data_IF_619293556670
#
_entry.id   IF_619293556670
#
_cell.length_a   1.000
_cell.length_b   1.000
_cell.length_c   1.000
_cell.angle_alpha   90.00
_cell.angle_beta   90.00
_cell.angle_gamma   90.00
#
_symmetry.space_group_name_H-M   'P 1'
#
loop_
_entity.id
_entity.type
_entity.pdbx_description
1 polymer ?
#
# COMPACT_ATOMS: atom_id res chain seq x y z
N UNK A 1 -3.81 6.04 13.46
CA UNK A 1 -3.26 5.25 13.80
C UNK A 1 -2.15 4.76 13.61
N UNK A 2 -1.14 4.85 13.93
CA UNK A 2 0.32 3.89 13.65
C UNK A 2 0.86 3.67 14.64
N UNK A 3 1.83 2.66 14.44
CA UNK A 3 2.69 1.97 15.46
C UNK A 3 4.15 2.50 15.92
N UNK A 4 4.82 3.05 14.82
CA UNK A 4 5.86 3.75 15.00
C UNK A 4 5.86 5.09 15.99
N UNK A 5 5.17 5.31 16.78
CA UNK A 5 4.78 6.94 17.66
C UNK A 5 3.59 7.31 17.40
N UNK A 6 3.25 8.70 18.25
CA UNK A 6 1.86 9.73 17.98
C UNK A 6 1.85 10.00 16.59
N UNK A 7 2.87 10.45 15.97
CA UNK A 7 3.15 11.03 14.80
C UNK A 7 4.36 10.54 14.16
N UNK A 8 4.25 10.46 12.54
CA UNK A 8 5.36 10.33 11.54
C UNK A 8 5.49 11.80 10.59
N UNK A 9 6.50 12.01 9.80
CA UNK A 9 6.33 12.99 8.56
C UNK A 9 6.27 11.94 7.32
N UNK A 10 5.48 12.28 6.26
CA UNK A 10 5.29 11.20 5.30
C UNK A 10 6.01 11.46 4.57
N UNK A 11 6.67 10.58 3.84
CA UNK A 11 7.68 10.66 2.92
C UNK A 11 7.73 11.63 1.42
N UNK A 12 8.61 12.35 1.22
CA UNK A 12 8.99 13.34 0.27
C UNK A 12 8.55 14.88 1.04
N UNK A 13 8.43 14.66 2.24
CA UNK A 13 7.74 15.95 2.86
C UNK A 13 6.29 16.81 2.52
N UNK A 14 5.82 15.50 2.59
CA UNK A 14 3.98 15.44 2.41
C UNK A 14 3.32 15.64 3.33
N UNK A 15 4.18 15.42 4.74
CA UNK A 15 3.40 16.62 5.95
C UNK A 15 3.59 15.60 6.66
N UNK A 16 3.02 15.71 8.16
CA UNK A 16 2.92 15.42 9.35
C UNK A 16 1.95 14.11 9.43
N UNK A 17 2.10 13.32 9.80
CA UNK A 17 0.65 12.26 9.58
C UNK A 17 0.76 11.69 11.37
N UNK A 18 -0.37 10.65 11.62
CA UNK A 18 -0.29 9.99 12.22
C UNK A 18 -1.88 10.17 13.55
N UNK A 19 -1.90 10.15 14.72
CA UNK A 19 -3.20 10.16 15.29
C UNK A 19 -3.92 9.13 15.79
N UNK A 20 -4.93 9.57 16.85
CA UNK A 20 -6.12 8.57 17.41
C UNK A 20 -6.61 7.78 16.73
N UNK A 21 -6.83 7.98 15.74
CA UNK A 21 -8.94 7.93 15.63
C UNK A 21 -8.94 6.77 13.86
N UNK A 22 -8.94 5.93 14.12
CA UNK A 22 -8.90 4.73 12.62
C UNK A 22 -9.93 4.73 12.18
N UNK A 23 -11.44 5.51 12.72
CA UNK A 23 -12.42 5.59 12.32
C UNK A 23 -12.39 7.25 11.55
N UNK A 24 -11.37 7.58 11.17
CA UNK A 24 -11.10 9.24 10.68
C UNK A 24 -11.84 9.37 9.32
N UNK A 25 -12.12 10.53 8.96
CA UNK A 25 -12.72 10.73 7.59
C UNK A 25 -11.91 11.73 7.05
N UNK A 26 -11.07 11.17 6.28
CA UNK A 26 -10.09 12.05 5.17
C UNK A 26 -10.95 12.45 3.58
N UNK A 27 -12.30 12.25 3.56
CA UNK A 27 -12.38 12.53 2.55
C UNK A 27 -13.29 10.99 1.56
N UNK A 28 -13.14 11.41 0.26
CA UNK A 28 -13.71 11.06 -0.81
C UNK A 28 -12.57 11.13 -2.05
N UNK A 29 -11.96 9.78 -2.49
CA UNK A 29 -11.48 9.45 -3.60
C UNK A 29 -12.32 8.54 -4.00
N UNK A 30 -12.53 8.52 -5.74
CA UNK A 30 -13.59 8.04 -6.63
C UNK A 30 -13.30 7.95 -7.97
N UNK A 31 -13.20 7.27 -9.01
CA UNK A 31 -12.39 6.96 -10.26
C UNK A 31 -11.29 8.07 -10.58
N UNK A 32 -10.32 7.72 -10.05
CA UNK A 32 -9.43 8.86 -9.74
C UNK A 32 -7.81 7.79 -10.79
N UNK A 33 -7.38 8.16 -11.50
CA UNK A 33 -6.22 7.94 -12.26
C UNK A 33 -4.77 8.76 -11.53
N UNK A 34 -4.11 8.00 -11.27
CA UNK A 34 -2.32 8.77 -10.98
C UNK A 34 -1.36 8.15 -12.60
N UNK A 35 -0.71 8.73 -12.77
CA UNK A 35 0.05 8.49 -13.87
C UNK A 35 1.29 9.16 -13.76
N UNK A 36 2.58 7.73 -13.75
CA UNK A 36 3.93 8.27 -13.97
C UNK A 36 4.41 9.32 -13.07
N UNK A 37 3.51 9.36 -11.65
CA UNK A 37 4.29 9.78 -10.46
C UNK A 37 5.25 9.17 -10.08
N UNK A 38 5.66 9.53 -8.86
CA UNK A 38 6.96 8.91 -8.37
C UNK A 38 8.03 9.49 -8.55
N UNK A 39 8.68 9.50 -7.64
CA UNK A 39 10.49 10.10 -7.46
C UNK A 39 11.21 9.56 -6.16
N UNK A 40 12.29 8.78 -6.79
CA UNK A 40 13.42 8.94 -5.02
C UNK A 40 14.05 9.73 -4.90
N UNK A 41 13.66 9.88 -4.23
CA UNK A 41 14.21 11.43 -3.17
C UNK A 41 15.58 11.59 -2.52
N UNK A 42 16.03 9.86 -1.73
CA UNK A 42 17.04 9.23 -0.85
C UNK A 42 16.83 8.29 -0.58
N UNK A 43 17.28 7.25 0.24
CA UNK A 43 17.55 6.16 0.94
C UNK A 43 16.48 5.95 1.82
N UNK A 44 15.35 4.75 1.50
CA UNK A 44 13.99 4.88 2.21
C UNK A 44 12.88 6.37 2.47
N UNK A 45 13.33 6.79 1.38
CA UNK A 45 11.97 8.26 1.06
C UNK A 45 12.08 8.69 -0.56
N UNK A 46 10.77 7.79 -0.87
CA UNK A 46 10.27 8.15 -2.04
C UNK A 46 8.78 8.50 -2.20
N UNK A 47 8.49 8.61 -3.31
CA UNK A 47 7.32 9.30 -3.62
C UNK A 47 6.64 7.96 -4.33
N UNK A 48 4.88 7.70 -3.80
CA UNK A 48 4.30 6.71 -4.37
C UNK A 48 2.90 7.27 -5.57
N UNK A 49 2.60 6.04 -6.48
CA UNK A 49 1.22 6.85 -6.88
C UNK A 49 0.21 6.85 -5.71
N UNK A 50 0.14 6.61 -4.81
CA UNK A 50 -1.05 7.15 -3.85
C UNK A 50 -0.42 7.00 -1.95
N UNK A 51 0.05 7.43 -1.27
CA UNK A 51 0.36 7.34 -0.10
C UNK A 51 -0.76 7.65 1.03
N UNK A 52 -0.94 6.60 1.72
CA UNK A 52 -2.08 6.53 2.34
C UNK A 52 -1.97 6.59 3.75
N UNK A 53 -1.69 8.30 4.61
CA UNK A 53 -0.91 8.31 5.68
C UNK A 53 -1.95 8.54 7.00
N UNK A 54 -2.04 7.14 7.72
CA UNK A 54 -2.75 6.84 8.26
C UNK A 54 -4.47 7.46 8.37
N UNK A 55 -4.11 7.03 7.17
CA UNK A 55 -6.13 7.38 6.52
C UNK A 55 -6.79 6.29 7.72
N UNK A 56 -8.14 6.61 8.18
CA UNK A 56 -9.43 6.41 8.29
C UNK A 56 -10.12 5.56 7.78
N UNK A 57 -10.87 4.87 8.48
CA UNK A 57 -11.76 3.80 7.97
C UNK A 57 -13.35 4.36 7.05
N UNK A 58 -13.34 5.16 7.72
CA UNK A 58 -14.71 6.03 7.08
C UNK A 58 -14.32 6.96 5.88
N UNK A 59 -12.86 7.07 5.67
CA UNK A 59 -12.84 7.78 4.29
C UNK A 59 -13.18 6.44 3.14
N UNK A 60 -13.55 7.06 2.10
CA UNK A 60 -13.97 6.36 0.97
C UNK A 60 -12.75 6.43 -0.48
N UNK A 61 -12.50 5.16 -0.53
CA UNK A 61 -11.20 5.06 -1.10
C UNK A 61 -11.69 3.78 -2.46
N UNK A 62 -12.02 4.45 -3.30
CA UNK A 62 -13.03 3.00 -4.67
C UNK A 62 -12.60 3.30 -6.31
N UNK A 63 -12.58 2.77 -7.21
CA UNK A 63 -12.09 2.81 -8.15
C UNK A 63 -10.70 3.64 -8.59
N UNK A 64 -9.81 3.17 -8.03
CA UNK A 64 -8.67 4.00 -7.97
C UNK A 64 -7.40 3.44 -9.33
N UNK A 65 -6.33 3.91 -9.72
CA UNK A 65 -5.51 3.36 -10.74
C UNK A 65 -4.97 4.65 -10.43
N UNK A 66 -3.39 3.49 -9.88
CA UNK A 66 -2.06 3.80 -10.61
C UNK A 66 -1.21 2.99 -11.24
N UNK A 67 -0.84 3.93 -12.27
CA UNK A 67 -0.72 3.97 -13.66
C UNK A 67 1.45 4.31 -14.06
N UNK A 68 1.63 2.90 -14.12
CA UNK A 68 3.45 3.55 -14.43
C UNK A 68 3.96 4.43 -13.73
N UNK A 69 4.29 4.00 -12.66
CA UNK A 69 4.54 5.53 -11.35
C UNK A 69 6.27 4.74 -11.32
N UNK A 70 7.23 5.54 -11.25
CA UNK A 70 8.91 5.51 -10.69
C UNK A 70 8.54 4.54 -9.03
N UNK A 71 7.36 4.15 -8.49
CA UNK A 71 8.16 3.65 -7.18
C UNK A 71 6.58 2.92 -6.79
N UNK A 72 6.45 2.61 -5.78
CA UNK A 72 5.05 2.55 -4.97
C UNK A 72 3.54 2.38 -5.77
N UNK A 73 2.96 1.62 -6.22
CA UNK A 73 1.52 1.72 -6.65
C UNK A 73 0.46 2.37 -5.49
N UNK A 74 0.69 1.78 -4.95
CA UNK A 74 -0.21 2.11 -3.55
C UNK A 74 0.43 1.66 -2.05
N UNK A 75 0.58 2.69 -1.29
CA UNK A 75 1.27 2.32 0.10
C UNK A 75 0.11 2.90 0.80
N UNK A 76 0.72 2.11 2.17
CA UNK A 76 -0.49 2.31 3.20
C UNK A 76 0.84 2.41 4.72
N UNK A 77 0.53 3.46 4.89
CA UNK A 77 1.04 4.08 6.14
C UNK A 77 0.34 3.66 7.28
N UNK A 78 0.07 2.75 8.34
CA UNK A 78 -0.64 2.64 9.13
C UNK A 78 -1.97 3.16 9.36
N UNK A 79 -3.43 4.03 9.84
CA UNK A 79 -4.49 3.67 9.99
C UNK A 79 -5.44 2.54 9.21
N UNK A 80 -6.67 2.70 9.26
CA UNK A 80 -7.34 1.42 8.46
C UNK A 80 -8.07 1.79 7.14
N UNK A 81 -7.28 2.35 6.56
CA UNK A 81 -8.08 3.11 5.06
C UNK A 81 -8.68 1.99 4.68
N UNK A 82 -9.74 1.96 3.86
CA UNK A 82 -10.44 0.93 3.21
C UNK A 82 -10.25 0.83 1.58
N UNK A 83 -9.65 0.15 0.82
CA UNK A 83 -9.81 0.37 -0.55
C UNK A 83 -10.34 -1.00 -1.44
N UNK A 84 -10.96 -0.25 -2.61
CA UNK A 84 -11.94 -0.87 -3.07
C UNK A 84 -11.74 -1.00 -4.64
N UNK A 85 -11.96 -1.93 -5.49
CA UNK A 85 -12.17 -1.61 -7.21
C UNK A 85 -10.47 -0.93 -7.54
N UNK A 86 -9.16 -1.58 -6.97
CA UNK A 86 -8.13 -0.54 -7.56
C UNK A 86 -7.29 -1.28 -7.99
N UNK A 87 -6.37 -0.75 -9.44
CA UNK A 87 -5.72 -1.58 -10.15
C UNK A 87 -4.15 -0.46 -10.00
N UNK A 88 -3.03 -1.76 -10.56
CA UNK A 88 -1.67 -1.59 -10.07
C UNK A 88 -1.06 -1.86 -11.13
N UNK A 89 -0.78 -0.60 -12.55
CA UNK A 89 -0.22 -1.37 -13.49
C UNK A 89 1.66 -0.63 -13.96
N UNK A 90 2.11 -1.39 -13.74
CA UNK A 90 3.46 -0.95 -14.61
C UNK A 90 4.22 -0.36 -13.80
N UNK A 91 3.76 -0.07 -12.15
CA UNK A 91 4.82 0.81 -11.47
C UNK A 91 6.31 0.29 -11.50
N UNK A 92 7.39 0.88 -10.93
CA UNK A 92 8.55 0.41 -10.84
C UNK A 92 9.23 -0.68 -9.77
N UNK A 93 8.41 0.13 -8.94
CA UNK A 93 8.54 -0.97 -7.65
C UNK A 93 7.33 -1.42 -6.97
N UNK A 94 7.06 -1.64 -5.50
CA UNK A 94 6.04 -2.79 -5.34
C UNK A 94 4.63 -2.15 -5.75
N UNK A 95 3.47 -3.01 -5.90
CA UNK A 95 2.04 -3.06 -6.63
C UNK A 95 1.28 -2.48 -5.20
N UNK A 96 1.42 -2.76 -4.46
CA UNK A 96 0.69 -1.95 -3.56
C UNK A 96 1.66 -2.70 -2.47
N UNK A 97 2.03 -2.14 -1.47
CA UNK A 97 2.49 -2.04 -0.50
C UNK A 97 1.84 -1.36 1.23
N UNK A 98 2.26 -1.66 2.17
CA UNK A 98 1.59 -1.72 3.60
C UNK A 98 3.10 -1.76 4.57
N UNK A 99 2.61 -0.45 4.90
CA UNK A 99 3.70 -0.93 6.79
C UNK A 99 2.91 0.29 7.71
N UNK A 100 3.70 0.17 9.11
CA UNK A 100 3.54 1.22 10.15
C UNK A 100 2.00 0.89 10.79
N UNK A 101 1.51 -0.03 10.51
CA UNK A 101 0.67 -1.12 11.79
C UNK A 101 -0.59 -1.02 10.86
N UNK A 102 -1.09 -0.87 9.44
CA UNK A 102 -1.91 -0.73 8.46
C UNK A 102 -2.82 -1.96 9.22
N UNK A 103 -4.51 -1.36 9.30
CA UNK A 103 -5.48 -1.94 10.08
C UNK A 103 -6.87 -2.30 9.05
N UNK A 104 -6.51 -1.80 7.85
CA UNK A 104 -7.53 -1.76 6.85
C UNK A 104 -8.10 -3.16 6.09
N UNK A 105 -8.85 -2.42 5.00
CA UNK A 105 -9.38 -3.88 3.94
C UNK A 105 -8.92 -3.03 2.32
N UNK A 106 -8.54 -4.61 1.69
CA UNK A 106 -8.79 -3.98 0.70
C UNK A 106 -9.77 -5.44 -0.05
N UNK A 107 -10.07 -4.95 -1.09
CA UNK A 107 -11.35 -5.68 -2.10
C UNK A 107 -10.77 -5.69 -3.39
N UNK A 108 -11.32 -6.65 -4.34
CA UNK A 108 -10.86 -6.19 -6.07
C UNK A 108 -10.08 -5.29 -6.10
N UNK A 109 -8.29 -5.63 -5.84
CA UNK A 109 -7.35 -5.44 -6.77
C UNK A 109 -6.84 -6.28 -7.62
N UNK A 110 -6.63 -5.73 -8.86
CA UNK A 110 -5.69 -6.42 -9.58
C UNK A 110 -4.19 -5.41 -9.79
N UNK A 111 -3.32 -6.16 -9.86
CA UNK A 111 -1.85 -5.91 -10.00
C UNK A 111 -1.25 -6.58 -12.07
N UNK A 112 -1.07 -5.82 -12.60
CA UNK A 112 -0.18 -6.38 -13.73
C UNK A 112 0.72 -5.03 -13.94
N UNK A 113 1.97 -5.84 -13.31
CA UNK A 113 3.70 -5.91 -13.72
C UNK A 113 3.71 -4.99 -14.93
N UNK A 114 5.12 -4.44 -14.89
CA UNK A 114 5.50 -4.08 -16.82
C UNK A 114 6.51 -5.41 -16.55
N UNK A 115 6.50 -5.79 -17.90
CA UNK A 115 7.43 -6.99 -18.37
C UNK A 115 9.13 -7.30 -18.23
N UNK A 116 9.60 -5.43 -18.06
CA UNK A 116 10.94 -5.63 -17.78
C UNK A 116 11.51 -4.58 -16.41
N UNK A 117 9.97 -4.37 -15.44
CA UNK A 117 10.29 -3.31 -14.65
C UNK A 117 9.24 -3.73 -13.16
N UNK A 118 9.79 -3.33 -12.18
CA UNK A 118 8.54 -3.52 -11.26
C UNK A 118 8.87 -4.53 -10.11
N UNK A 119 9.14 -4.80 -8.84
CA UNK A 119 9.20 -5.38 -7.97
C UNK A 119 8.22 -6.41 -7.49
N UNK A 120 8.04 -5.97 -6.18
CA UNK A 120 6.89 -7.19 -6.02
C UNK A 120 5.34 -7.08 -6.18
N UNK A 121 4.00 -7.42 -6.54
CA UNK A 121 3.08 -7.34 -6.56
C UNK A 121 2.24 -6.77 -4.99
N UNK A 122 2.65 -7.47 -4.13
CA UNK A 122 2.68 -7.26 -2.77
C UNK A 122 3.72 -7.08 -1.97
N UNK A 123 4.14 -6.13 -1.44
CA UNK A 123 4.90 -6.22 -0.31
C UNK A 123 4.23 -5.54 1.09
N UNK A 124 4.69 -6.24 2.14
CA UNK A 124 3.72 -6.01 3.55
C UNK A 124 4.82 -6.24 4.62
N UNK A 125 4.35 -5.47 5.26
CA UNK A 125 5.49 -5.54 6.67
C UNK A 125 4.33 -4.89 7.79
N UNK A 126 4.94 -5.17 9.26
CA UNK A 126 4.31 -4.52 10.69
C UNK A 126 5.51 -3.33 10.78
N UNK A 127 6.50 -3.30 10.88
CA UNK A 127 7.52 -2.18 11.07
C UNK A 127 8.94 -2.77 10.64
N UNK A 128 9.81 -1.90 10.10
CA UNK A 128 11.00 -2.79 9.65
C UNK A 128 12.11 -2.63 10.66
N UNK A 129 11.76 -2.28 11.37
CA UNK A 129 12.76 -1.90 13.07
C UNK A 129 12.65 -2.73 14.25
N UNK A 130 11.41 -2.62 14.40
CA UNK A 130 10.64 -3.59 15.35
C UNK A 130 9.54 -3.99 14.90
N UNK A 131 9.43 -5.56 14.72
CA UNK A 131 8.61 -6.46 14.28
C UNK A 131 7.33 -6.86 14.70
N UNK A 132 7.56 -6.57 16.34
CA UNK A 132 6.40 -6.87 17.13
C UNK A 132 5.80 -5.66 18.13
N UNK A 133 6.00 -4.50 17.29
CA UNK A 133 5.44 -3.73 17.58
C UNK A 133 3.58 -3.34 17.52
N UNK A 134 2.79 -2.68 18.58
CA UNK A 134 1.46 -2.73 18.46
C UNK A 134 1.00 -1.41 18.14
N UNK A 135 -0.40 -1.23 17.46
CA UNK A 135 -0.68 -2.37 16.71
C UNK A 135 -0.13 -3.28 15.66
N UNK A 136 -0.24 -4.24 15.15
CA UNK A 136 0.21 -4.68 14.03
C UNK A 136 -0.54 -4.70 12.66
N UNK A 137 0.50 -4.56 11.57
CA UNK A 137 -0.65 -4.64 9.99
C UNK A 137 -0.95 -5.70 10.37
N UNK A 138 -2.53 -5.76 10.36
CA UNK A 138 -2.97 -6.82 10.35
C UNK A 138 -4.14 -6.54 9.16
N UNK A 139 -4.15 -6.31 8.03
CA UNK A 139 -5.25 -5.86 7.34
C UNK A 139 -6.12 -6.88 6.60
N UNK A 140 -6.98 -7.34 6.31
CA UNK A 140 -7.99 -7.94 4.88
C UNK A 140 -8.26 -7.92 3.76
N UNK A 141 -6.80 -8.19 2.99
CA UNK A 141 -7.31 -8.40 1.31
C UNK A 141 -8.06 -9.42 0.75
N UNK A 142 -9.01 -9.69 0.07
CA UNK A 142 -9.81 -10.33 -0.53
C UNK A 142 -9.96 -9.94 -2.00
N UNK A 143 -10.50 -11.20 -2.66
CA UNK A 143 -10.78 -10.90 -4.53
C UNK A 143 -9.88 -10.22 -4.89
N UNK A 144 -8.56 -10.62 -5.16
CA UNK A 144 -7.19 -10.16 -5.99
C UNK A 144 -6.70 -10.82 -7.19
N UNK A 145 -6.55 -10.13 -7.91
CA UNK A 145 -5.78 -10.64 -8.95
C UNK A 145 -4.49 -10.12 -9.67
N UNK A 146 -2.89 -10.90 -9.24
CA UNK A 146 -1.53 -10.81 -9.54
C UNK A 146 -1.31 -11.08 -10.58
N UNK A 147 -0.85 -10.27 -11.75
CA UNK A 147 -0.51 -10.97 -12.55
C UNK A 147 1.59 -10.21 -12.42
N UNK A 148 2.44 -10.90 -12.09
CA UNK A 148 3.41 -10.71 -11.75
C UNK A 148 4.32 -10.96 -13.13
N UNK A 149 5.57 -10.39 -13.15
CA UNK A 149 6.58 -10.02 -14.34
C UNK A 149 7.69 -11.37 -14.12
N UNK A 150 7.72 -11.79 -13.17
CA UNK A 150 8.97 -12.99 -12.63
C UNK A 150 10.46 -12.65 -11.92
N UNK A 151 10.54 -11.02 -11.91
CA UNK A 151 11.62 -10.41 -11.54
C UNK A 151 12.10 -10.78 -9.91
N UNK A 152 10.66 -11.06 -8.90
CA UNK A 152 10.93 -11.13 -7.81
C UNK A 152 9.48 -11.96 -7.18
N UNK A 153 9.39 -12.14 -5.99
CA UNK A 153 8.21 -13.14 -5.32
C UNK A 153 6.65 -11.76 -5.39
N UNK A 154 5.86 -12.51 -5.64
CA UNK A 154 4.33 -11.75 -6.22
C UNK A 154 3.64 -11.15 -5.28
N UNK A 155 4.08 -11.99 -3.81
CA UNK A 155 3.51 -11.69 -2.75
C UNK A 155 4.48 -12.07 -1.51
N UNK A 156 4.74 -10.67 -0.56
CA UNK A 156 6.55 -10.50 -0.20
C UNK A 156 5.40 -10.23 1.52
N UNK A 157 5.24 -11.37 2.73
CA UNK A 157 4.94 -11.56 4.10
C UNK A 157 6.21 -10.85 5.08
N UNK A 158 6.05 -10.15 5.54
CA UNK A 158 7.54 -9.52 6.30
C UNK A 158 7.58 -9.06 7.60
N UNK A 159 8.50 -9.00 8.47
CA UNK A 159 8.37 -7.78 9.50
C UNK A 159 7.21 -7.93 10.33
N UNK A 160 7.23 -9.17 10.75
CA UNK A 160 5.91 -9.16 11.56
C UNK A 160 4.34 -8.89 11.24
N UNK A 161 3.89 -8.77 10.31
CA UNK A 161 2.83 -8.56 9.48
C UNK A 161 1.93 -9.54 9.94
N UNK A 162 0.32 -9.22 9.43
CA UNK A 162 -0.28 -10.51 10.22
C UNK A 162 -1.43 -10.12 9.34
N UNK A 163 -1.51 -9.59 8.18
CA UNK A 163 -2.13 -9.37 6.84
C UNK A 163 -2.83 -10.78 6.71
N UNK A 164 -4.24 -10.69 6.47
CA UNK A 164 -5.03 -12.32 5.54
C UNK A 164 -4.93 -11.90 4.16
N UNK A 165 -4.94 -12.79 3.62
CA UNK A 165 -5.02 -12.90 2.10
C UNK A 165 -6.11 -13.62 1.80
N UNK A 166 -7.48 -13.41 0.90
CA UNK A 166 -8.43 -14.55 0.95
C UNK A 166 -8.65 -14.31 -0.62
N UNK A 167 -8.79 -15.35 -1.51
CA UNK A 167 -9.68 -15.35 -2.59
C UNK A 167 -8.56 -14.92 -4.24
N UNK A 168 -7.71 -15.16 -3.88
CA UNK A 168 -7.02 -14.50 -4.65
C UNK A 168 -6.25 -15.20 -6.11
N UNK A 169 -5.96 -14.63 -7.04
CA UNK A 169 -5.51 -15.31 -7.96
C UNK A 169 -3.78 -15.00 -8.21
N UNK A 170 -2.86 -15.58 -8.09
CA UNK A 170 -1.66 -15.38 -8.36
C UNK A 170 -1.15 -15.53 -9.42
N UNK A 171 -1.07 -15.35 -10.90
CA UNK A 171 -0.24 -15.63 -12.44
C UNK A 171 0.75 -14.99 -12.33
N UNK A 172 1.62 -14.96 -13.01
CA UNK A 172 3.09 -14.54 -13.76
C UNK A 172 3.86 -16.20 -14.03
N UNK A 173 5.35 -15.75 -14.70
CA UNK A 173 6.31 -16.55 -14.83
C UNK A 173 7.33 -16.23 -14.36
#
# INVERSE_FOLDING_TARGET
TINIGATAEGEGGTGTYGGSMDSDDSGVLRYVRVEYAGKILGTDNELNGFSFNAVGSQTVLEHLQAYRGADDGFEFFGGAARLKWAVSTGNTDDSFDWTHGWRGRGQFWVVHQDPTAGDRCMECDNWEIDYMVTPFSDPMVSNFTLVNNGNNDAVRLRHGTRGMLYNGLVAGT
#
